data_IF_804408867144
#
_entry.id   IF_804408867144
#
_cell.length_a   1.000
_cell.length_b   1.000
_cell.length_c   1.000
_cell.angle_alpha   90.00
_cell.angle_beta   90.00
_cell.angle_gamma   90.00
#
_symmetry.space_group_name_H-M   'P 1'
#
loop_
_entity.id
_entity.type
_entity.pdbx_description
1 polymer ?
#
# COMPACT_ATOMS: atom_id res chain seq x y z
N UNK A 1 31.91 50.94 22.43
CA UNK A 1 30.98 50.25 21.34
C UNK A 1 31.40 49.30 21.31
N UNK A 2 30.32 48.50 21.75
CA UNK A 2 30.09 47.03 21.79
C UNK A 2 29.65 46.44 20.17
N UNK A 3 29.96 45.42 19.61
CA UNK A 3 29.45 44.86 18.83
C UNK A 3 28.45 43.73 18.90
N UNK A 4 27.42 43.92 18.53
CA UNK A 4 26.16 43.32 18.83
C UNK A 4 26.03 42.35 17.87
N UNK A 5 27.13 41.36 17.86
CA UNK A 5 26.98 40.16 16.10
C UNK A 5 25.47 39.73 16.62
N UNK A 6 24.70 40.04 15.74
CA UNK A 6 23.49 39.81 15.72
C UNK A 6 23.44 38.66 15.18
N UNK A 7 23.79 37.32 15.38
CA UNK A 7 23.46 35.91 15.23
C UNK A 7 22.11 35.58 14.80
N UNK A 8 22.24 35.87 13.22
CA UNK A 8 20.74 35.50 12.57
C UNK A 8 21.03 34.13 12.61
N UNK A 9 19.95 33.55 13.84
CA UNK A 9 19.33 32.22 13.59
C UNK A 9 18.65 32.11 12.38
N UNK A 10 18.91 31.37 11.48
CA UNK A 10 18.21 30.80 10.48
C UNK A 10 17.37 29.87 11.14
N UNK A 11 15.99 30.61 11.30
CA UNK A 11 14.94 29.83 11.37
C UNK A 11 14.37 28.91 10.71
N UNK A 12 15.16 27.68 10.37
CA UNK A 12 14.74 26.65 9.75
C UNK A 12 13.70 26.72 8.98
N UNK A 13 12.23 26.03 8.48
CA UNK A 13 11.35 25.86 7.91
C UNK A 13 11.11 24.36 8.49
N UNK A 14 9.91 23.96 9.30
CA UNK A 14 10.12 22.89 10.03
C UNK A 14 9.91 21.83 8.94
N UNK A 15 9.85 21.79 7.83
CA UNK A 15 9.44 20.58 6.46
C UNK A 15 11.01 21.01 6.19
N UNK A 16 11.88 21.73 6.25
CA UNK A 16 13.41 21.64 5.99
C UNK A 16 14.50 21.11 6.69
N UNK A 17 13.77 20.94 8.10
CA UNK A 17 14.39 20.35 9.08
C UNK A 17 14.20 18.99 9.03
N UNK A 18 12.60 18.56 8.67
CA UNK A 18 12.49 16.95 8.49
C UNK A 18 13.29 16.65 7.51
N UNK A 19 13.39 17.26 6.27
CA UNK A 19 13.69 16.70 4.89
C UNK A 19 15.26 16.37 5.33
N UNK A 20 16.26 17.30 5.92
CA UNK A 20 17.38 17.21 6.41
C UNK A 20 17.49 16.03 7.49
N UNK A 21 16.53 16.04 8.16
CA UNK A 21 17.06 14.62 9.38
C UNK A 21 16.60 13.69 8.79
N UNK A 22 15.72 12.96 7.35
CA UNK A 22 15.69 12.18 6.86
C UNK A 22 16.51 11.64 5.74
N UNK A 23 17.27 12.54 5.06
CA UNK A 23 18.64 12.23 4.60
C UNK A 23 19.73 12.01 5.56
N UNK A 24 20.03 12.60 6.64
CA UNK A 24 20.87 12.29 7.30
C UNK A 24 20.88 11.02 7.84
N UNK A 25 19.03 9.84 8.20
CA UNK A 25 18.92 8.46 8.45
C UNK A 25 19.71 7.87 7.22
N UNK A 26 20.30 6.86 7.35
CA UNK A 26 20.76 5.62 6.23
C UNK A 26 19.85 4.98 6.48
N UNK A 27 18.85 4.29 7.49
CA UNK A 27 17.92 3.89 7.43
C UNK A 27 16.66 4.04 6.71
N UNK A 28 16.53 5.59 6.80
CA UNK A 28 15.70 5.78 6.53
C UNK A 28 15.43 6.17 4.78
N UNK A 29 16.64 6.56 4.64
CA UNK A 29 16.86 6.33 2.86
C UNK A 29 16.82 5.30 2.24
N UNK A 30 17.74 4.06 3.26
CA UNK A 30 17.47 3.03 2.18
C UNK A 30 16.07 2.23 2.28
N UNK A 31 15.02 2.84 3.28
CA UNK A 31 13.66 2.20 3.07
C UNK A 31 12.93 2.88 1.94
N UNK A 32 13.42 4.53 1.81
CA UNK A 32 12.95 5.05 0.44
C UNK A 32 13.44 4.66 -0.28
N UNK A 33 14.35 4.21 -0.93
CA UNK A 33 14.87 3.63 -2.09
C UNK A 33 14.12 2.69 -2.33
N UNK A 34 14.09 1.11 -1.11
CA UNK A 34 13.56 0.45 -1.68
C UNK A 34 11.51 0.69 -2.11
N UNK A 35 11.48 1.08 -1.53
CA UNK A 35 9.89 2.01 -1.73
C UNK A 35 9.67 2.72 -3.23
N UNK A 36 11.24 3.56 -3.77
CA UNK A 36 10.90 4.16 -5.08
C UNK A 36 11.24 3.00 -5.75
N UNK A 37 12.06 1.99 -5.40
CA UNK A 37 12.00 0.83 -6.71
C UNK A 37 11.34 0.07 -7.04
N UNK A 38 9.95 -0.45 -6.09
CA UNK A 38 8.88 -1.08 -6.43
C UNK A 38 8.39 0.08 -6.97
N UNK A 39 7.55 0.88 -6.97
CA UNK A 39 7.02 2.00 -7.54
C UNK A 39 7.38 1.58 -8.69
N UNK A 40 8.90 2.22 -8.75
CA UNK A 40 9.29 1.82 -10.72
C UNK A 40 9.18 0.53 -10.99
N UNK A 41 9.43 -0.42 -10.62
CA UNK A 41 9.21 -1.73 -11.04
C UNK A 41 7.93 -1.97 -11.21
N UNK A 42 6.98 -1.40 -10.53
CA UNK A 42 5.65 -1.73 -10.94
C UNK A 42 5.15 -0.80 -11.58
N UNK A 43 5.07 0.12 -11.73
CA UNK A 43 4.72 0.98 -12.86
C UNK A 43 5.81 1.13 -14.46
N UNK A 44 6.43 1.06 -14.12
CA UNK A 44 7.42 1.74 -15.11
C UNK A 44 7.88 0.40 -15.78
N UNK A 45 7.95 -0.96 -15.14
CA UNK A 45 8.47 -2.14 -15.54
C UNK A 45 8.08 -2.99 -16.61
N UNK A 46 6.37 -2.73 -16.46
CA UNK A 46 5.76 -3.46 -17.55
C UNK A 46 5.99 -2.77 -18.87
N UNK A 47 6.41 -1.64 -18.91
CA UNK A 47 6.82 -0.84 -20.29
C UNK A 47 7.69 -1.78 -21.05
N UNK A 48 8.97 -2.05 -20.57
CA UNK A 48 9.62 -3.08 -21.16
C UNK A 48 9.61 -4.67 -21.61
N UNK A 49 8.45 -5.02 -20.98
CA UNK A 49 8.32 -6.33 -20.94
C UNK A 49 7.58 -6.65 -22.48
N UNK A 50 7.79 -7.95 -22.75
CA UNK A 50 7.81 -8.10 -24.30
C UNK A 50 5.96 -8.76 -24.02
N UNK A 51 5.40 -9.65 -22.97
CA UNK A 51 4.77 -10.21 -22.63
C UNK A 51 3.77 -9.26 -22.34
N UNK A 52 2.20 -9.92 -22.56
CA UNK A 52 1.56 -8.87 -21.58
C UNK A 52 0.92 -9.29 -20.20
N UNK A 53 0.23 -9.13 -19.54
CA UNK A 53 -0.30 -9.98 -17.91
C UNK A 53 -1.02 -10.90 -18.61
N UNK A 54 -1.73 -10.91 -19.77
CA UNK A 54 -2.48 -12.38 -20.23
C UNK A 54 -2.53 -13.09 -20.64
N UNK A 55 -1.66 -12.75 -21.55
CA UNK A 55 -0.99 -13.44 -22.69
C UNK A 55 -0.24 -14.69 -22.79
N UNK A 56 -1.11 -15.81 -22.97
CA UNK A 56 -0.55 -17.21 -22.97
C UNK A 56 0.02 -17.63 -24.14
N UNK A 57 1.07 -18.31 -23.78
CA UNK A 57 2.12 -18.99 -24.60
C UNK A 57 2.09 -20.48 -24.20
N UNK A 58 3.03 -20.70 -25.24
CA UNK A 58 2.58 -22.29 -25.30
C UNK A 58 3.53 -22.94 -24.21
N UNK A 59 4.58 -22.08 -23.90
CA UNK A 59 5.57 -22.42 -22.74
C UNK A 59 4.90 -22.43 -21.32
N UNK A 60 4.17 -23.92 -20.72
CA UNK A 60 3.48 -24.14 -19.56
C UNK A 60 4.77 -24.41 -18.68
N UNK A 61 4.91 -24.21 -17.69
CA UNK A 61 5.67 -24.03 -16.24
C UNK A 61 7.22 -24.03 -16.35
N UNK A 62 7.69 -23.33 -17.56
CA UNK A 62 8.93 -23.31 -17.75
C UNK A 62 9.86 -22.42 -16.84
N UNK A 63 10.78 -23.00 -16.41
CA UNK A 63 11.56 -22.54 -15.48
C UNK A 63 12.45 -20.52 -16.13
N UNK A 64 12.92 -20.06 -15.04
CA UNK A 64 13.65 -18.64 -15.38
C UNK A 64 14.59 -18.85 -16.31
N UNK A 65 14.41 -17.81 -17.06
CA UNK A 65 15.77 -17.45 -18.40
C UNK A 65 15.12 -18.06 -19.52
N UNK A 66 14.03 -18.95 -19.67
CA UNK A 66 13.73 -20.16 -20.98
C UNK A 66 12.83 -19.20 -21.99
N UNK A 67 13.22 -19.11 -22.92
CA UNK A 67 12.06 -18.53 -24.28
C UNK A 67 12.20 -16.64 -23.73
N UNK A 68 12.81 -16.32 -22.68
CA UNK A 68 12.43 -15.04 -22.90
C UNK A 68 11.99 -14.28 -22.11
N UNK A 69 10.97 -15.16 -20.87
CA UNK A 69 10.58 -15.03 -19.67
C UNK A 69 11.37 -14.67 -18.33
N UNK A 70 11.20 -14.20 -18.00
CA UNK A 70 12.69 -14.04 -16.66
C UNK A 70 12.32 -14.53 -15.80
N UNK A 71 11.19 -14.50 -15.22
CA UNK A 71 11.20 -15.79 -14.05
C UNK A 71 10.68 -16.55 -14.59
N UNK A 72 10.40 -17.12 -15.75
CA UNK A 72 9.38 -18.36 -16.01
C UNK A 72 8.06 -17.94 -16.36
N UNK A 73 7.63 -19.29 -16.49
CA UNK A 73 5.95 -19.04 -16.93
C UNK A 73 4.75 -20.02 -15.61
N UNK A 74 3.93 -19.12 -15.58
CA UNK A 74 2.79 -20.02 -15.01
C UNK A 74 2.30 -21.33 -15.40
N UNK A 75 1.25 -22.19 -14.68
CA UNK A 75 0.29 -22.95 -15.41
C UNK A 75 -0.40 -22.79 -16.40
N UNK A 76 -1.00 -21.58 -16.58
CA UNK A 76 -0.91 -21.30 -17.94
C UNK A 76 -0.57 -20.77 -19.31
N UNK A 77 0.88 -20.34 -18.90
CA UNK A 77 2.04 -20.42 -19.89
C UNK A 77 2.30 -18.86 -20.02
N UNK A 78 1.57 -18.31 -18.51
CA UNK A 78 1.67 -16.59 -18.65
C UNK A 78 2.92 -16.47 -18.17
N UNK A 79 3.66 -14.98 -18.42
CA UNK A 79 5.35 -14.63 -18.13
C UNK A 79 4.94 -14.41 -16.20
N UNK A 80 5.21 -14.68 -15.99
CA UNK A 80 5.58 -14.31 -13.93
C UNK A 80 5.87 -13.15 -13.85
N UNK A 81 7.01 -12.53 -14.49
CA UNK A 81 7.79 -11.28 -13.80
C UNK A 81 6.04 -9.97 -14.23
N UNK A 82 6.12 -10.32 -15.73
CA UNK A 82 5.11 -9.32 -16.18
C UNK A 82 3.84 -9.46 -15.04
N UNK A 83 3.14 -10.60 -14.70
CA UNK A 83 2.45 -10.47 -13.67
C UNK A 83 2.94 -9.92 -12.31
N UNK A 84 3.90 -10.58 -11.85
CA UNK A 84 4.41 -9.41 -10.65
C UNK A 84 4.47 -7.99 -10.70
N UNK A 85 4.95 -7.78 -11.68
CA UNK A 85 4.60 -6.09 -12.22
C UNK A 85 3.31 -5.88 -11.68
N UNK A 86 2.32 -5.84 -12.89
CA UNK A 86 0.77 -5.48 -12.86
C UNK A 86 -0.11 -5.80 -11.35
N UNK A 87 0.71 -7.22 -10.81
CA UNK A 87 0.51 -7.49 -9.23
C UNK A 87 0.57 -6.14 -8.06
N UNK A 88 1.77 -5.67 -7.97
CA UNK A 88 2.79 -4.76 -7.39
C UNK A 88 1.75 -3.26 -7.99
N UNK A 89 1.45 -2.69 -9.01
CA UNK A 89 1.09 -1.86 -9.29
C UNK A 89 -0.79 -1.92 -8.67
N UNK A 90 -1.51 -2.83 -8.52
CA UNK A 90 -2.61 -3.04 -8.33
C UNK A 90 -2.81 -2.82 -6.37
N UNK A 91 -1.86 -3.91 -5.93
CA UNK A 91 -1.60 -3.63 -4.56
C UNK A 91 -1.14 -2.00 -3.87
N UNK A 92 -0.30 -1.35 -4.64
CA UNK A 92 0.16 -0.34 -4.38
C UNK A 92 -1.06 0.63 -4.57
N UNK A 93 -2.14 0.82 -5.51
CA UNK A 93 -2.86 1.25 -5.77
C UNK A 93 -4.03 1.20 -4.58
N UNK A 94 -4.33 -0.47 -4.19
CA UNK A 94 -5.69 -0.51 -3.50
C UNK A 94 -4.91 0.14 -1.95
N UNK A 95 -3.92 0.07 -1.64
CA UNK A 95 -3.14 0.54 -0.37
C UNK A 95 -3.25 1.57 -0.40
N UNK A 96 -2.95 2.69 -1.45
CA UNK A 96 -3.28 3.40 -1.23
C UNK A 96 -4.61 4.65 -1.61
N UNK A 97 -5.44 4.40 -2.09
CA UNK A 97 -6.94 4.33 -2.04
C UNK A 97 -7.56 4.11 -0.14
N UNK A 98 -7.02 2.78 -0.03
CA UNK A 98 -7.45 2.08 1.65
C UNK A 98 -6.87 3.38 2.69
N UNK A 99 -5.60 3.57 2.50
CA UNK A 99 -4.83 4.59 3.95
C UNK A 99 -5.90 5.99 3.23
N UNK A 100 -5.92 6.59 2.00
CA UNK A 100 -6.29 7.92 2.46
C UNK A 100 -7.67 7.73 2.73
N UNK A 101 -8.51 6.63 2.58
CA UNK A 101 -10.13 6.48 2.79
C UNK A 101 -9.55 6.79 4.68
N UNK A 102 -9.13 5.45 5.14
CA UNK A 102 -8.71 5.15 6.90
C UNK A 102 -8.44 6.70 7.31
N UNK A 103 -7.28 7.44 6.82
CA UNK A 103 -6.71 8.76 7.05
C UNK A 103 -7.97 9.82 7.12
N UNK A 104 -8.94 9.82 5.74
CA UNK A 104 -10.43 10.97 6.01
C UNK A 104 -11.20 10.36 6.95
N UNK A 105 -11.74 9.22 6.96
CA UNK A 105 -12.65 9.03 8.28
C UNK A 105 -12.01 9.22 9.66
N UNK A 106 -10.65 8.18 9.82
CA UNK A 106 -10.26 8.04 11.14
C UNK A 106 -9.69 9.96 11.69
N UNK A 107 -9.47 10.77 11.03
CA UNK A 107 -9.42 11.90 10.94
C UNK A 107 -10.49 12.82 11.17
N UNK A 108 -11.68 12.49 10.73
CA UNK A 108 -13.10 12.87 11.24
C UNK A 108 -13.24 12.26 12.58
N UNK A 109 -13.64 11.25 12.89
CA UNK A 109 -13.74 10.59 13.97
C UNK A 109 -12.99 10.96 15.05
N UNK A 110 -11.71 11.09 15.22
CA UNK A 110 -11.16 11.57 16.21
C UNK A 110 -11.01 12.97 16.30
N UNK A 111 -11.49 14.01 15.64
CA UNK A 111 -11.11 15.28 15.47
C UNK A 111 -12.84 15.82 16.39
N UNK A 112 -13.47 14.74 15.97
CA UNK A 112 -14.98 14.95 16.44
C UNK A 112 -15.03 14.48 18.08
N UNK A 113 -14.57 13.44 17.98
CA UNK A 113 -14.32 12.64 19.53
C UNK A 113 -13.29 13.84 20.47
N UNK A 114 -12.51 14.32 19.93
CA UNK A 114 -11.19 15.08 20.88
C UNK A 114 -11.58 16.32 20.93
N UNK A 115 -12.45 16.66 19.75
CA UNK A 115 -13.56 17.96 20.15
C UNK A 115 -14.45 18.20 21.13
N UNK A 116 -15.59 16.75 21.37
CA UNK A 116 -17.08 17.23 22.01
C UNK A 116 -16.08 16.42 23.68
N UNK A 117 -15.26 15.74 23.68
CA UNK A 117 -14.66 14.87 24.98
C UNK A 117 -15.69 14.15 25.53
N UNK A 118 -15.23 13.64 26.88
CA UNK A 118 -16.40 13.36 28.14
C UNK A 118 -16.79 12.13 27.65
N UNK A 119 -18.42 12.06 27.72
CA UNK A 119 -19.10 11.30 27.12
C UNK A 119 -18.91 10.39 25.99
N UNK A 120 -19.25 11.74 25.21
CA UNK A 120 -19.13 11.42 23.44
C UNK A 120 -17.88 10.42 22.85
N UNK A 121 -16.68 11.30 23.58
CA UNK A 121 -15.33 10.44 23.26
C UNK A 121 -15.57 8.97 23.81
N UNK A 122 -15.53 8.89 25.11
CA UNK A 122 -16.08 7.11 25.62
C UNK A 122 -16.76 6.39 24.94
N UNK A 123 -18.00 6.99 24.32
CA UNK A 123 -18.85 6.20 22.94
C UNK A 123 -18.59 5.93 21.95
N UNK A 124 -17.34 6.65 21.59
CA UNK A 124 -16.87 6.42 20.25
C UNK A 124 -16.19 5.67 20.09
N UNK A 125 -14.96 5.63 21.65
CA UNK A 125 -14.10 4.98 21.67
C UNK A 125 -14.23 3.33 21.61
N UNK A 126 -15.57 3.14 22.36
CA UNK A 126 -16.07 1.94 23.25
C UNK A 126 -16.93 1.13 21.26
N UNK A 127 -17.39 2.10 20.60
CA UNK A 127 -17.67 1.80 19.27
C UNK A 127 -16.58 0.94 18.39
N UNK A 128 -15.33 1.81 18.57
CA UNK A 128 -14.14 1.36 17.84
C UNK A 128 -13.67 0.19 18.71
N UNK A 129 -13.08 0.26 20.05
CA UNK A 129 -13.24 -0.69 20.38
C UNK A 129 -14.10 -2.66 19.79
N UNK A 130 -15.81 -1.84 20.49
CA UNK A 130 -15.87 -3.40 19.57
C UNK A 130 -16.17 -4.02 17.85
N UNK A 131 -15.72 -2.69 17.00
CA UNK A 131 -14.95 -2.82 15.76
C UNK A 131 -13.73 -3.69 15.64
N UNK A 132 -12.98 -3.32 16.50
CA UNK A 132 -11.32 -3.89 16.29
C UNK A 132 -11.49 -5.54 16.93
N UNK A 133 -12.58 -5.84 17.73
CA UNK A 133 -12.65 -7.23 18.31
C UNK A 133 -13.12 -8.03 17.93
N UNK A 134 -14.07 -7.76 16.17
CA UNK A 134 -14.45 -8.53 15.03
C UNK A 134 -13.34 -9.35 14.10
N UNK A 135 -13.13 -10.28 15.11
CA UNK A 135 -12.16 -11.46 14.23
C UNK A 135 -11.99 -11.82 12.76
N UNK A 136 -11.55 -10.55 11.98
CA UNK A 136 -11.40 -9.98 10.56
C UNK A 136 -11.54 -11.31 9.85
N UNK A 137 -11.01 -12.19 10.33
CA UNK A 137 -10.55 -13.70 9.05
C UNK A 137 -11.44 -14.61 9.15
N UNK A 138 -12.40 -14.89 10.34
CA UNK A 138 -13.64 -15.71 10.53
C UNK A 138 -14.99 -15.11 9.34
N UNK A 139 -14.95 -13.44 9.67
CA UNK A 139 -16.08 -13.03 8.77
C UNK A 139 -15.63 -12.94 6.97
N UNK A 140 -14.18 -13.22 6.68
CA UNK A 140 -14.04 -12.95 5.18
C UNK A 140 -14.44 -14.74 4.92
N UNK A 141 -14.06 -15.17 5.48
CA UNK A 141 -14.18 -16.82 5.48
C UNK A 141 -15.86 -16.88 5.03
N UNK A 142 -16.62 -16.48 6.55
CA UNK A 142 -18.42 -16.83 5.82
C UNK A 142 -18.88 -16.00 4.91
N UNK A 143 -18.06 -14.73 4.87
CA UNK A 143 -18.66 -14.20 3.61
C UNK A 143 -18.07 -14.35 2.47
N UNK A 144 -17.14 -15.24 2.45
CA UNK A 144 -16.95 -15.85 0.98
C UNK A 144 -17.82 -17.14 0.56
N UNK A 145 -17.88 -17.78 1.46
CA UNK A 145 -18.64 -19.30 1.52
C UNK A 145 -20.22 -18.58 0.78
N UNK A 146 -20.68 -17.18 1.59
CA UNK A 146 -22.06 -17.05 1.22
C UNK A 146 -22.12 -17.03 -0.28
N UNK A 147 -21.01 -16.10 -0.61
CA UNK A 147 -21.26 -15.80 -1.96
C UNK A 147 -20.78 -16.61 -2.78
N UNK A 148 -19.72 -17.87 -2.31
CA UNK A 148 -19.58 -18.96 -3.32
C UNK A 148 -20.90 -19.43 -3.63
N UNK A 149 -21.88 -20.14 -2.80
CA UNK A 149 -23.54 -20.48 -2.48
C UNK A 149 -24.24 -19.68 -3.21
N UNK A 150 -24.37 -18.66 -3.42
CA UNK A 150 -25.24 -17.57 -4.05
C UNK A 150 -24.89 -17.51 -5.85
N UNK A 151 -23.09 -17.81 -6.15
CA UNK A 151 -22.87 -18.07 -7.38
C UNK A 151 -23.49 -19.76 -8.06
N UNK A 152 -23.37 -20.55 -7.19
CA UNK A 152 -23.55 -22.23 -7.49
C UNK A 152 -24.69 -22.43 -8.34
N UNK A 153 -26.08 -21.16 -8.00
CA UNK A 153 -27.17 -22.01 -8.51
C UNK A 153 -27.19 -21.54 -9.77
N UNK A 154 -27.11 -22.85 -10.80
CA UNK A 154 -27.11 -22.63 -12.00
C UNK A 154 -28.59 -23.19 -12.35
N UNK A 155 -29.62 -22.57 -12.26
CA UNK A 155 -31.07 -22.66 -12.38
C UNK A 155 -31.63 -21.26 -12.11
N UNK A 156 -31.32 -20.31 -11.56
CA UNK A 156 -31.52 -18.99 -11.74
C UNK A 156 -30.90 -18.02 -12.49
#
# INVERSE_FOLDING_TARGET
MENVNKNKEIVMSPSKMAFQKLLKNRMAMLGLAAVVIVILFSFIGPLFMKFDMNTQTDCIQQGPMIQGHVLGTDKLGRDIMTRLMYGGRISILVGLVAVAIELCIGTFVGAISGYYGGKFDAILMTLTEIWMTIPFLPVIIIMGTILSSLKVDPNV
#
